data_IF_719101762925
#
_entry.id   IF_719101762925
#
_cell.length_a   1.000
_cell.length_b   1.000
_cell.length_c   1.000
_cell.angle_alpha   90.00
_cell.angle_beta   90.00
_cell.angle_gamma   90.00
#
_symmetry.space_group_name_H-M   'P 1'
#
loop_
_entity.id
_entity.type
_entity.pdbx_description
1 polymer ?
#
# COMPACT_ATOMS: atom_id res chain seq x y z
N UNK A 1 -2.19 -1.27 -20.08
CA UNK A 1 -0.98 -0.45 -20.02
C UNK A 1 0.32 -1.56 -18.82
N UNK A 2 1.54 -0.74 -19.05
CA UNK A 2 2.68 -1.99 -18.72
C UNK A 2 3.23 0.01 -17.78
N UNK A 3 4.32 -0.36 -16.33
CA UNK A 3 4.70 -0.11 -15.81
C UNK A 3 6.32 0.49 -15.97
N UNK A 4 7.03 0.31 -17.12
CA UNK A 4 7.94 0.77 -17.60
C UNK A 4 8.12 1.94 -17.63
N UNK A 5 9.13 2.53 -16.67
CA UNK A 5 9.74 3.64 -17.27
C UNK A 5 8.49 4.93 -15.81
N UNK A 6 7.91 4.35 -15.15
CA UNK A 6 7.12 5.08 -14.37
C UNK A 6 7.97 4.98 -13.26
N UNK A 7 7.26 6.27 -12.10
CA UNK A 7 7.78 6.33 -11.03
C UNK A 7 6.90 6.31 -10.39
N UNK A 8 7.12 5.38 -9.08
CA UNK A 8 6.40 4.80 -8.25
C UNK A 8 6.83 5.11 -6.54
N UNK A 9 6.14 6.11 -6.23
CA UNK A 9 6.41 6.67 -4.51
C UNK A 9 5.57 5.52 -3.48
N UNK A 10 6.48 4.93 -2.96
CA UNK A 10 6.00 3.40 -2.12
C UNK A 10 6.25 3.83 -0.47
N UNK A 11 5.13 4.28 0.20
CA UNK A 11 5.42 4.42 1.61
C UNK A 11 5.38 3.07 2.06
N UNK A 12 6.22 2.51 3.44
CA UNK A 12 6.49 1.54 3.78
C UNK A 12 6.98 0.53 3.06
N UNK A 13 7.41 0.66 1.92
CA UNK A 13 8.51 -0.42 0.95
C UNK A 13 9.49 -0.78 1.36
N UNK A 14 9.97 -1.26 2.66
CA UNK A 14 11.41 -1.93 3.07
C UNK A 14 10.91 -3.30 3.22
N UNK A 15 10.02 -3.61 3.15
CA UNK A 15 9.34 -5.55 3.35
C UNK A 15 8.10 -4.94 2.92
N UNK A 16 7.19 -6.70 3.31
CA UNK A 16 6.02 -6.89 3.09
C UNK A 16 5.18 -6.62 2.19
N UNK A 17 4.14 -6.47 1.72
CA UNK A 17 2.96 -5.84 0.82
C UNK A 17 3.74 -4.83 0.08
N UNK A 18 4.44 -3.70 0.47
CA UNK A 18 5.12 -2.49 -0.20
C UNK A 18 6.03 -3.04 -0.95
N UNK A 19 7.52 -3.90 -0.61
CA UNK A 19 8.00 -4.23 -1.08
C UNK A 19 7.67 -5.73 -2.26
N UNK A 20 6.63 -6.19 -1.94
CA UNK A 20 6.39 -6.99 -3.04
C UNK A 20 5.54 -6.39 -4.77
N UNK A 21 4.88 -5.18 -4.13
CA UNK A 21 4.69 -4.31 -5.06
C UNK A 21 5.51 -3.80 -5.51
N UNK A 22 6.64 -3.05 -4.75
CA UNK A 22 7.92 -2.52 -5.61
C UNK A 22 8.70 -3.38 -6.51
N UNK A 23 8.87 -4.78 -6.29
CA UNK A 23 9.52 -5.79 -7.16
C UNK A 23 8.49 -6.02 -8.22
N UNK A 24 7.11 -6.33 -8.40
CA UNK A 24 6.13 -6.23 -9.19
C UNK A 24 6.12 -5.38 -10.69
N UNK A 25 6.27 -4.05 -9.72
CA UNK A 25 6.53 -2.88 -10.75
C UNK A 25 7.89 -2.71 -11.44
N UNK A 26 9.22 -3.49 -10.54
CA UNK A 26 10.79 -3.23 -11.20
C UNK A 26 10.54 -3.89 -12.39
N UNK A 27 9.88 -5.23 -12.14
CA UNK A 27 9.79 -6.34 -13.06
C UNK A 27 9.55 -5.70 -14.41
N UNK A 28 8.27 -4.83 -14.65
CA UNK A 28 8.56 -4.16 -16.27
C UNK A 28 9.02 -2.77 -16.54
N UNK A 29 10.81 -2.43 -15.20
CA UNK A 29 11.35 -1.91 -15.54
C UNK A 29 11.31 -0.61 -14.86
N UNK A 30 9.89 -0.45 -14.20
CA UNK A 30 9.75 0.43 -13.08
C UNK A 30 10.81 1.87 -12.28
N UNK A 31 11.08 3.02 -11.87
CA UNK A 31 11.57 3.55 -11.06
C UNK A 31 11.06 3.55 -9.25
N UNK A 32 11.72 2.87 -8.44
CA UNK A 32 10.92 2.94 -6.91
C UNK A 32 11.89 3.67 -5.89
N UNK A 33 10.58 4.72 -5.47
CA UNK A 33 10.78 4.85 -4.33
C UNK A 33 10.30 4.69 -3.21
N UNK A 34 11.12 3.74 -2.14
CA UNK A 34 10.98 3.27 -1.22
C UNK A 34 11.55 4.41 0.18
N UNK A 35 10.29 4.55 -0.19
CA UNK A 35 10.04 6.07 1.25
C UNK A 35 9.81 4.72 3.02
N UNK A 36 11.16 4.63 3.68
CA UNK A 36 10.53 3.95 4.59
C UNK A 36 11.78 4.35 5.67
N UNK A 37 10.48 4.07 7.07
CA UNK A 37 12.26 4.42 8.46
C UNK A 37 13.13 3.39 8.37
N UNK A 38 12.92 2.39 8.30
CA UNK A 38 13.78 0.82 8.59
C UNK A 38 15.26 1.69 7.30
N UNK A 39 16.48 2.28 8.08
CA UNK A 39 17.78 1.96 7.48
C UNK A 39 18.67 1.22 7.88
N UNK A 40 18.49 0.54 9.39
CA UNK A 40 19.37 -0.32 9.98
C UNK A 40 18.43 -1.50 10.20
N UNK A 41 18.88 -3.24 9.92
CA UNK A 41 18.35 -4.00 10.48
C UNK A 41 17.81 -4.31 12.07
N UNK A 42 16.31 -5.13 11.92
CA UNK A 42 16.58 -5.63 12.85
C UNK A 42 16.25 -7.07 12.97
N UNK A 43 17.00 -8.04 13.87
CA UNK A 43 16.36 -9.14 13.41
C UNK A 43 14.94 -9.68 13.75
N UNK A 44 14.38 -8.90 14.36
CA UNK A 44 13.12 -9.44 14.57
C UNK A 44 12.24 -8.64 13.08
N UNK A 45 12.49 -8.11 12.77
CA UNK A 45 11.21 -7.05 11.50
C UNK A 45 12.62 -7.18 10.34
N UNK A 46 13.25 -8.29 9.52
CA UNK A 46 14.27 -8.13 8.55
C UNK A 46 13.74 -7.24 7.41
N UNK A 47 14.35 -6.87 6.90
CA UNK A 47 14.04 -5.70 6.06
C UNK A 47 14.61 -4.26 6.26
N UNK A 48 15.13 -3.85 5.22
CA UNK A 48 15.56 -2.28 5.27
C UNK A 48 15.59 -1.70 3.85
N UNK A 49 15.11 0.25 3.81
CA UNK A 49 15.36 0.77 2.48
C UNK A 49 16.42 0.11 1.43
N UNK A 50 17.45 -0.16 2.16
CA UNK A 50 18.61 -0.86 1.28
C UNK A 50 18.64 -1.99 0.71
N UNK A 51 18.32 -3.11 1.68
CA UNK A 51 17.97 -4.24 1.39
C UNK A 51 17.15 -4.57 0.15
N UNK A 52 15.86 -3.50 0.64
CA UNK A 52 14.83 -3.39 -0.91
C UNK A 52 14.91 -2.51 -2.17
N UNK A 53 16.04 -2.03 -2.11
CA UNK A 53 16.29 -1.46 -2.96
C UNK A 53 17.31 -2.62 -3.63
N UNK A 54 18.27 -3.51 -3.21
CA UNK A 54 19.00 -4.24 -4.15
C UNK A 54 17.76 -5.63 -4.69
N UNK A 55 16.73 -5.84 -3.85
CA UNK A 55 15.62 -6.38 -4.57
C UNK A 55 15.11 -5.96 -5.59
N UNK A 56 14.72 -4.68 -5.50
CA UNK A 56 13.92 -4.29 -6.82
C UNK A 56 15.20 -4.08 -7.70
N UNK A 57 16.41 -3.79 -8.01
CA UNK A 57 17.24 -3.75 -8.97
C UNK A 57 17.33 -5.00 -9.67
N UNK A 58 17.10 -6.21 -8.45
CA UNK A 58 17.12 -7.38 -8.99
C UNK A 58 16.24 -7.85 -10.18
N UNK A 59 14.97 -7.23 -9.07
CA UNK A 59 13.76 -7.59 -10.15
C UNK A 59 13.65 -6.46 -11.75
N UNK A 60 14.78 -5.69 -11.54
CA UNK A 60 14.65 -4.66 -13.23
C UNK A 60 14.26 -3.88 -12.93
N UNK A 61 13.86 -3.03 -11.89
CA UNK A 61 14.01 -1.40 -11.59
C UNK A 61 15.32 -0.63 -11.45
N UNK A 62 14.42 0.36 -11.31
CA UNK A 62 15.56 1.40 -10.42
C UNK A 62 14.98 1.63 -8.80
N UNK A 63 16.17 2.17 -8.08
CA UNK A 63 15.65 2.31 -6.96
C UNK A 63 16.08 3.40 -6.20
N UNK A 64 15.01 4.08 -5.38
CA UNK A 64 15.79 5.38 -4.72
C UNK A 64 15.37 4.78 -3.00
N UNK A 65 16.43 4.63 -2.21
CA UNK A 65 15.93 4.33 -0.91
C UNK A 65 15.89 5.91 0.17
N UNK A 66 15.17 6.05 0.47
CA UNK A 66 15.03 7.29 0.98
C UNK A 66 14.33 7.21 2.94
N UNK A 67 15.10 7.14 4.08
CA UNK A 67 14.56 6.98 5.23
C UNK A 67 13.24 8.74 5.37
N UNK A 68 12.50 7.84 5.50
CA UNK A 68 11.18 8.91 5.94
C UNK A 68 9.70 8.65 7.01
N UNK A 69 9.72 9.53 7.70
CA UNK A 69 9.16 9.04 8.97
C UNK A 69 7.52 9.82 7.92
N UNK A 70 6.42 9.28 7.82
CA UNK A 70 5.74 9.86 6.63
C UNK A 70 4.47 10.40 7.95
N UNK A 71 5.14 10.77 9.08
CA UNK A 71 4.30 11.74 10.39
C UNK A 71 4.95 13.02 9.81
N UNK A 72 6.27 13.16 9.63
CA UNK A 72 7.17 14.17 9.15
C UNK A 72 7.07 14.85 7.91
N UNK A 73 6.19 16.00 8.21
CA UNK A 73 5.71 16.67 6.60
C UNK A 73 7.07 16.77 5.74
N UNK A 74 8.24 17.84 6.61
CA UNK A 74 9.32 18.23 6.21
C UNK A 74 9.69 16.99 5.52
N UNK A 75 10.45 15.74 5.93
CA UNK A 75 10.62 14.70 5.54
C UNK A 75 10.19 13.83 4.40
N UNK A 76 9.07 14.14 4.29
CA UNK A 76 8.21 13.53 3.38
C UNK A 76 8.22 14.87 2.08
N UNK A 77 7.99 16.15 2.73
CA UNK A 77 8.32 17.02 0.96
C UNK A 77 9.91 16.82 0.86
N UNK A 78 10.59 16.94 1.07
CA UNK A 78 11.97 16.71 1.35
C UNK A 78 12.51 15.37 0.26
N UNK A 79 11.49 14.25 0.53
CA UNK A 79 11.62 12.70 -0.18
C UNK A 79 11.10 12.90 -1.60
N UNK A 80 9.71 13.58 -1.79
CA UNK A 80 8.98 14.08 -3.16
C UNK A 80 10.21 14.65 -3.82
N UNK A 81 10.72 15.61 -3.55
CA UNK A 81 11.34 16.61 -4.61
C UNK A 81 12.86 15.60 -5.18
N UNK A 82 13.48 14.70 -3.82
CA UNK A 82 14.99 14.10 -4.64
C UNK A 82 14.03 13.22 -5.31
N UNK A 83 12.91 12.43 -5.49
CA UNK A 83 12.12 11.80 -6.35
C UNK A 83 12.42 12.53 -7.33
N UNK A 84 11.74 13.40 -7.32
CA UNK A 84 11.51 14.49 -8.69
C UNK A 84 12.66 14.34 -9.42
N UNK A 85 13.96 14.80 -8.87
CA UNK A 85 15.42 15.33 -9.04
C UNK A 85 16.18 13.68 -9.27
N UNK A 86 15.57 13.01 -8.79
CA UNK A 86 16.51 11.75 -9.46
C UNK A 86 15.83 11.05 -11.19
N UNK A 87 14.19 11.12 -11.11
CA UNK A 87 13.45 9.86 -11.51
C UNK A 87 12.80 11.51 -12.94
N UNK A 88 12.15 12.78 -12.93
CA UNK A 88 12.01 13.33 -13.20
C UNK A 88 10.46 13.42 -12.60
N UNK A 89 9.59 13.31 -11.73
CA UNK A 89 8.45 13.52 -11.63
C UNK A 89 8.28 12.20 -10.55
N UNK A 90 6.93 11.66 -10.38
CA UNK A 90 6.00 10.79 -9.99
C UNK A 90 4.43 10.51 -10.41
N UNK A 91 4.32 9.26 -10.88
CA UNK A 91 3.51 8.84 -11.83
C UNK A 91 2.49 8.41 -10.74
N UNK A 92 2.79 7.49 -10.00
CA UNK A 92 2.12 6.53 -9.24
C UNK A 92 2.24 6.70 -7.22
N UNK A 93 1.44 6.97 -6.71
CA UNK A 93 1.42 6.99 -5.38
C UNK A 93 0.86 5.89 -5.14
N UNK A 94 1.58 4.54 -3.92
CA UNK A 94 1.11 3.43 -2.78
C UNK A 94 1.80 3.97 -1.41
N UNK A 95 0.09 4.15 -0.99
CA UNK A 95 0.33 4.36 0.26
C UNK A 95 -0.03 3.46 0.92
N UNK A 96 1.12 2.81 1.91
CA UNK A 96 1.15 0.98 1.81
C UNK A 96 1.64 1.10 3.57
N UNK A 97 2.50 2.40 3.97
CA UNK A 97 2.80 2.20 5.70
C UNK A 97 1.58 2.02 6.39
N UNK A 98 1.60 1.56 7.20
CA UNK A 98 0.28 1.55 7.97
C UNK A 98 1.10 0.97 10.00
N UNK A 99 0.56 1.71 10.34
CA UNK A 99 1.01 0.65 12.02
C UNK A 99 -0.61 0.29 12.72
N UNK A 100 -0.34 -0.84 13.22
CA UNK A 100 -1.36 -2.08 13.99
C UNK A 100 -1.16 -2.16 15.38
N UNK A 101 -2.69 -1.66 16.29
CA UNK A 101 -2.85 -2.78 17.47
C UNK A 101 -4.06 -3.26 17.82
N UNK A 102 -4.43 -4.10 17.91
CA UNK A 102 -5.13 -5.10 18.55
C UNK A 102 -5.84 -4.86 19.66
N UNK A 103 -6.03 -3.27 20.24
CA UNK A 103 -6.25 -3.59 21.52
C UNK A 103 -8.04 -2.76 21.63
N UNK A 104 -8.61 -3.50 22.73
CA UNK A 104 -9.70 -2.29 22.69
C UNK A 104 -9.33 -1.06 23.42
N UNK A 105 -10.65 -0.12 24.25
CA UNK A 105 -10.56 0.82 24.36
C UNK A 105 -9.59 1.45 25.73
N UNK A 106 -9.72 0.73 26.59
CA UNK A 106 -9.05 0.50 27.85
C UNK A 106 -7.83 0.36 27.89
N UNK A 107 -7.77 -0.83 26.99
CA UNK A 107 -6.11 -1.32 26.84
C UNK A 107 -5.42 -0.38 25.85
N UNK A 108 -6.08 0.70 24.57
CA UNK A 108 -4.96 1.61 24.05
C UNK A 108 -4.84 2.89 24.70
N UNK A 109 -3.37 2.43 24.58
CA UNK A 109 -2.43 3.87 25.18
C UNK A 109 -2.81 4.95 24.46
N UNK A 110 -2.64 6.30 24.80
CA UNK A 110 -3.16 7.48 23.70
C UNK A 110 -1.63 7.45 22.86
N UNK A 111 -0.62 7.12 23.30
CA UNK A 111 0.56 7.30 22.01
C UNK A 111 0.68 6.24 20.98
N UNK A 112 0.02 5.13 21.55
CA UNK A 112 -0.80 4.22 20.29
C UNK A 112 -1.60 4.37 19.09
N UNK A 113 -2.65 5.30 19.77
CA UNK A 113 -3.76 5.85 19.18
C UNK A 113 -3.04 6.71 18.36
N UNK A 114 -2.26 7.64 19.08
CA UNK A 114 -1.96 8.74 18.10
C UNK A 114 -0.70 8.20 17.27
N UNK A 115 -0.35 6.99 17.23
CA UNK A 115 0.95 6.69 16.13
C UNK A 115 0.17 5.74 15.12
N UNK A 116 -1.27 5.27 15.28
CA UNK A 116 -1.58 4.83 14.26
C UNK A 116 -1.95 5.88 13.88
N UNK A 117 -2.82 7.13 14.04
CA UNK A 117 -4.02 7.93 13.65
C UNK A 117 -2.86 8.14 12.52
N UNK A 118 -1.44 9.15 13.33
CA UNK A 118 -0.12 10.16 12.40
C UNK A 118 0.21 9.33 11.26
N UNK A 119 0.17 7.92 11.23
CA UNK A 119 0.74 7.54 10.37
C UNK A 119 -0.29 6.69 9.15
N UNK A 120 -1.27 6.17 9.60
CA UNK A 120 -2.11 5.98 8.96
C UNK A 120 -3.15 6.75 8.10
N UNK A 121 -3.99 7.24 8.63
CA UNK A 121 -5.18 8.33 8.41
C UNK A 121 -3.85 9.79 7.69
N UNK A 122 -3.63 10.68 9.36
CA UNK A 122 -2.45 11.70 8.63
C UNK A 122 -1.70 11.65 7.49
N UNK A 123 -0.63 10.47 7.56
CA UNK A 123 0.01 9.93 7.20
C UNK A 123 0.23 9.89 5.37
N UNK A 124 -1.23 9.47 4.95
CA UNK A 124 -1.98 8.80 3.82
C UNK A 124 -2.31 10.20 3.35
N UNK A 125 -2.84 11.19 3.81
CA UNK A 125 -3.31 12.73 3.33
C UNK A 125 -2.20 12.82 3.13
N UNK A 126 -1.27 13.41 3.67
CA UNK A 126 -0.09 14.11 3.80
C UNK A 126 0.63 13.55 2.60
N UNK A 127 1.15 12.63 2.26
CA UNK A 127 1.98 11.77 1.50
C UNK A 127 1.20 11.95 -0.03
N UNK A 128 -0.21 11.86 0.15
CA UNK A 128 -1.04 12.18 -1.35
C UNK A 128 -0.78 13.62 -1.67
N UNK A 129 -0.75 14.22 -0.32
CA UNK A 129 -0.70 16.32 -0.75
C UNK A 129 0.15 16.29 -1.31
N UNK A 130 1.66 16.06 -0.68
CA UNK A 130 2.77 16.35 -1.05
C UNK A 130 3.36 15.77 -2.67
N UNK A 131 2.52 14.76 -3.13
CA UNK A 131 2.75 13.75 -4.42
C UNK A 131 1.59 14.37 -5.27
N UNK A 132 0.57 15.19 -4.92
CA UNK A 132 -0.55 15.77 -5.78
C UNK A 132 0.31 16.46 -6.84
N UNK A 133 1.14 17.44 -6.81
CA UNK A 133 1.58 18.29 -7.61
C UNK A 133 2.44 17.37 -8.66
N UNK A 134 2.77 16.31 -9.05
CA UNK A 134 3.39 15.36 -9.92
C UNK A 134 2.49 15.11 -10.54
N UNK A 135 1.67 13.85 -9.75
CA UNK A 135 0.61 13.72 -10.05
C UNK A 135 -0.31 14.11 -11.10
N UNK A 136 -0.70 15.07 -10.97
CA UNK A 136 -1.69 16.31 -11.71
C UNK A 136 -0.40 16.46 -13.37
N UNK A 137 0.96 16.65 -13.27
CA UNK A 137 1.72 16.65 -14.17
C UNK A 137 2.09 15.44 -15.04
N UNK A 138 1.96 14.00 -14.47
CA UNK A 138 2.00 13.09 -14.88
C UNK A 138 0.31 12.51 -15.50
N UNK A 139 -1.13 13.20 -15.47
CA UNK A 139 -1.78 12.85 -15.72
C UNK A 139 -2.11 13.92 -16.71
N UNK A 140 -1.70 14.99 -16.90
CA UNK A 140 -1.69 15.91 -17.71
C UNK A 140 -0.72 15.77 -19.05
N UNK A 141 0.52 14.78 -18.70
CA UNK A 141 1.00 14.20 -19.78
C UNK A 141 0.53 12.50 -20.27
N UNK A 142 -0.59 12.49 -19.97
CA UNK A 142 -0.87 11.27 -20.32
C UNK A 142 -0.18 10.15 -19.71
N UNK A 143 0.48 10.85 -18.34
CA UNK A 143 1.02 9.03 -17.85
C UNK A 143 0.50 8.02 -16.75
N UNK A 144 -0.55 8.33 -17.29
CA UNK A 144 -1.89 7.42 -16.38
C UNK A 144 -1.70 7.03 -14.49
N UNK A 145 -1.72 8.67 -14.35
CA UNK A 145 -1.33 8.74 -12.86
C UNK A 145 -2.44 8.03 -11.93
N UNK A 146 -2.20 7.82 -11.09
CA UNK A 146 -2.74 6.22 -9.99
C UNK A 146 -2.27 7.01 -8.51
N UNK A 147 -3.39 7.08 -7.37
CA UNK A 147 -3.17 6.70 -6.12
C UNK A 147 -3.57 5.20 -5.35
N UNK A 148 -2.70 4.11 -5.00
CA UNK A 148 -3.38 3.05 -4.45
C UNK A 148 -2.83 3.36 -2.89
N UNK A 149 -4.16 3.58 -2.06
CA UNK A 149 -4.07 3.26 -0.78
C UNK A 149 -4.38 1.59 -0.04
N UNK A 150 -3.60 1.33 0.72
CA UNK A 150 -3.60 -0.37 1.53
C UNK A 150 -5.06 -0.27 2.38
N UNK A 151 -5.92 -0.27 2.05
CA UNK A 151 -7.17 0.26 2.98
C UNK A 151 -7.94 -0.30 2.71
N UNK A 152 -9.04 -1.47 3.49
CA UNK A 152 -10.36 -1.42 3.38
C UNK A 152 -11.89 -0.74 3.17
N UNK A 153 -12.59 -2.00 2.55
CA UNK A 153 -13.90 -1.01 1.98
C UNK A 153 -14.10 -0.60 3.12
N UNK A 154 -15.37 0.28 3.02
CA UNK A 154 -15.67 1.16 4.51
C UNK A 154 -17.39 -0.02 4.59
N UNK A 155 -17.12 -0.04 6.22
CA UNK A 155 -18.52 -1.00 6.55
C UNK A 155 -18.80 -0.06 7.83
N UNK A 156 -20.02 -0.17 8.32
CA UNK A 156 -20.35 0.39 9.64
C UNK A 156 -20.72 -0.45 10.45
N UNK A 157 -20.33 -1.83 10.40
CA UNK A 157 -20.91 -2.71 10.99
C UNK A 157 -20.28 -2.95 12.77
N UNK A 158 -20.92 -3.10 13.71
CA UNK A 158 -20.60 -2.62 14.75
C UNK A 158 -19.04 -4.08 15.11
N UNK A 159 -19.54 -5.53 14.52
CA UNK A 159 -18.17 -6.47 14.54
C UNK A 159 -17.20 -5.38 14.69
N UNK A 160 -16.75 -4.74 13.51
CA UNK A 160 -15.30 -4.29 12.83
C UNK A 160 -14.80 -3.42 13.55
N UNK A 161 -15.97 -2.83 14.55
CA UNK A 161 -15.09 -1.31 15.68
C UNK A 161 -15.30 -2.02 16.99
N UNK A 162 -15.84 -2.95 17.67
CA UNK A 162 -16.05 -3.44 18.90
C UNK A 162 -14.38 -3.88 18.71
N UNK A 163 -13.77 -4.72 18.29
CA UNK A 163 -12.49 -5.21 18.91
C UNK A 163 -10.96 -4.66 19.12
N UNK A 164 -11.24 -3.27 18.38
CA UNK A 164 -10.06 -2.54 18.44
C UNK A 164 -10.52 -1.39 18.07
N UNK A 165 -11.38 -0.57 18.31
CA UNK A 165 -11.73 0.66 17.26
C UNK A 165 -10.89 1.77 16.97
N UNK A 166 -9.76 2.08 18.21
CA UNK A 166 -8.78 3.10 17.40
C UNK A 166 -7.64 2.43 16.40
N UNK A 167 -7.79 1.47 16.24
CA UNK A 167 -7.53 0.68 15.01
C UNK A 167 -8.32 0.56 13.69
N UNK A 168 -9.33 0.34 13.44
CA UNK A 168 -10.66 0.83 12.72
C UNK A 168 -10.30 2.01 12.11
N UNK A 169 -10.75 2.99 13.09
CA UNK A 169 -10.64 4.71 12.83
C UNK A 169 -9.51 5.12 12.19
N UNK A 170 -8.66 4.42 12.43
CA UNK A 170 -7.39 4.56 11.46
C UNK A 170 -7.33 4.27 10.15
N UNK A 171 -7.57 2.92 10.06
CA UNK A 171 -7.60 2.41 8.88
C UNK A 171 -8.65 3.17 7.64
N UNK A 172 -9.83 3.37 8.54
CA UNK A 172 -11.31 3.67 8.03
C UNK A 172 -10.44 5.53 7.17
N UNK A 173 -9.74 5.74 8.43
CA UNK A 173 -9.08 7.18 7.92
C UNK A 173 -8.43 7.29 6.67
N UNK A 174 -7.75 6.06 6.04
CA UNK A 174 -7.18 6.04 4.96
C UNK A 174 -7.91 5.73 3.98
N UNK A 175 -9.03 4.70 3.96
CA UNK A 175 -10.41 4.61 2.85
C UNK A 175 -11.32 5.73 2.54
N UNK A 176 -11.54 7.13 3.81
CA UNK A 176 -12.09 7.84 3.71
C UNK A 176 -11.27 8.86 2.71
N UNK A 177 -9.56 8.76 3.21
CA UNK A 177 -9.18 9.27 1.82
C UNK A 177 -9.27 9.02 0.65
N UNK A 178 -9.13 7.64 0.44
CA UNK A 178 -9.35 7.17 -1.01
C UNK A 178 -10.89 7.71 -1.62
N UNK A 179 -11.77 7.71 -0.91
CA UNK A 179 -12.89 8.07 -1.13
C UNK A 179 -13.13 9.59 -1.55
N UNK A 180 -12.79 10.68 -0.73
CA UNK A 180 -12.50 12.44 -0.79
C UNK A 180 -11.40 12.30 -1.78
N UNK A 181 -10.33 12.12 -2.47
CA UNK A 181 -9.57 12.09 -3.36
C UNK A 181 -10.04 11.70 -4.54
N UNK A 182 -10.72 10.54 -4.52
CA UNK A 182 -11.21 9.80 -6.00
C UNK A 182 -12.27 10.90 -6.96
N UNK A 183 -12.93 11.61 -6.20
CA UNK A 183 -13.91 12.65 -6.13
C UNK A 183 -13.22 13.68 -6.34
N UNK A 184 -12.47 14.13 -5.49
CA UNK A 184 -11.65 15.73 -6.25
C UNK A 184 -10.55 15.40 -7.13
N UNK A 185 -10.04 14.49 -7.30
CA UNK A 185 -9.21 14.22 -8.54
C UNK A 185 -9.58 13.60 -10.05
N UNK A 186 -10.69 12.88 -10.38
CA UNK A 186 -11.35 12.84 -11.09
C UNK A 186 -11.43 14.23 -12.30
N UNK A 187 -11.14 15.50 -11.96
CA UNK A 187 -10.95 16.50 -13.24
C UNK A 187 -9.78 16.54 -13.18
N UNK A 188 -8.21 16.04 -12.71
CA UNK A 188 -7.44 15.82 -13.12
C UNK A 188 -6.70 14.38 -14.44
N UNK A 189 -8.12 13.88 -14.37
CA UNK A 189 -7.49 12.04 -14.48
C UNK A 189 -6.80 11.48 -13.99
N UNK A 190 -6.65 11.70 -12.31
CA UNK A 190 -5.74 10.49 -11.70
C UNK A 190 -7.21 9.67 -10.79
N UNK A 191 -6.63 8.51 -11.01
CA UNK A 191 -7.43 7.46 -10.54
C UNK A 191 -6.83 7.38 -8.75
N UNK A 192 -7.67 7.34 -8.37
CA UNK A 192 -7.65 7.33 -6.99
C UNK A 192 -8.51 5.55 -6.31
N UNK A 193 -8.03 4.55 -5.75
CA UNK A 193 -8.38 3.42 -5.47
C UNK A 193 -8.02 2.79 -4.12
N UNK A 194 -8.71 2.15 -3.31
CA UNK A 194 -7.65 1.36 -2.36
C UNK A 194 -8.10 -0.49 -2.74
N UNK A 195 -6.73 -0.95 -2.03
CA UNK A 195 -6.97 -2.40 -2.28
C UNK A 195 -6.53 -3.37 -1.16
N UNK A 196 -7.35 -4.10 -0.68
CA UNK A 196 -7.10 -4.99 0.93
C UNK A 196 -7.10 -6.47 0.57
N UNK A 197 -6.71 -7.30 0.99
CA UNK A 197 -6.56 -8.75 1.36
C UNK A 197 -7.93 -9.41 1.87
N UNK A 198 -8.36 -10.46 1.18
CA UNK A 198 -9.73 -11.16 1.75
C UNK A 198 -8.75 -11.88 2.95
N UNK A 199 -7.51 -12.38 3.19
CA UNK A 199 -7.12 -13.51 3.81
C UNK A 199 -5.89 -12.53 4.25
N UNK A 200 -5.63 -13.00 5.86
CA UNK A 200 -4.03 -12.85 6.38
C UNK A 200 -2.91 -12.60 5.59
N UNK A 201 -1.71 -12.00 5.39
CA UNK A 201 -0.84 -11.62 4.29
C UNK A 201 0.24 -12.31 5.21
N UNK A 202 0.94 -13.32 4.80
CA UNK A 202 2.62 -13.68 5.75
C UNK A 202 3.57 -12.65 5.43
N UNK A 203 3.43 -11.49 6.59
CA UNK A 203 4.51 -10.64 6.76
C UNK A 203 4.93 -10.26 7.88
N UNK A 204 6.41 -10.11 8.14
CA UNK A 204 7.06 -9.74 9.27
C UNK A 204 6.60 -9.32 10.15
N UNK A 205 5.29 -7.83 10.12
CA UNK A 205 4.63 -7.60 10.54
C UNK A 205 3.16 -8.91 11.34
N UNK A 206 2.73 -9.61 10.56
CA UNK A 206 1.83 -10.72 11.19
C UNK A 206 2.61 -11.26 12.11
N UNK A 207 3.88 -11.67 11.75
CA UNK A 207 4.15 -13.28 12.49
C UNK A 207 4.61 -12.66 13.84
N UNK A 208 4.67 -11.16 14.41
CA UNK A 208 4.85 -10.67 15.65
C UNK A 208 3.15 -10.78 16.07
N UNK A 209 2.42 -10.94 15.65
CA UNK A 209 0.92 -11.25 16.21
C UNK A 209 0.47 -12.36 16.78
N UNK A 210 0.78 -12.58 18.14
CA UNK A 210 0.46 -13.84 19.01
C UNK A 210 -0.39 -14.71 18.46
N UNK A 211 -0.26 -15.74 18.46
CA UNK A 211 -1.57 -17.02 18.08
C UNK A 211 -1.79 -16.87 16.66
N UNK A 212 -1.04 -16.05 15.32
CA UNK A 212 -1.26 -16.64 13.64
C UNK A 212 -0.67 -17.59 13.51
N UNK A 213 -0.98 -18.07 12.75
CA UNK A 213 -0.57 -19.49 12.12
C UNK A 213 -0.35 -19.00 10.69
N UNK A 214 1.23 -18.32 10.51
CA UNK A 214 1.38 -17.90 8.68
C UNK A 214 1.84 -18.97 7.72
N UNK A 215 1.19 -20.28 7.98
CA UNK A 215 1.07 -21.40 7.07
C UNK A 215 -0.15 -21.41 6.54
N UNK A 216 -1.41 -20.59 7.11
CA UNK A 216 -2.65 -20.38 6.94
C UNK A 216 -3.08 -19.18 6.10
N UNK A 217 -1.77 -18.43 5.81
CA UNK A 217 -1.97 -16.96 5.04
C UNK A 217 -1.48 -17.31 3.50
N UNK A 218 -1.68 -16.11 3.13
CA UNK A 218 -1.21 -16.07 1.40
C UNK A 218 0.23 -15.06 1.81
N UNK A 219 0.76 -15.41 0.31
CA UNK A 219 1.83 -14.68 -0.16
C UNK A 219 1.42 -12.89 -0.12
N UNK A 220 2.96 -12.14 0.11
CA UNK A 220 2.20 -10.61 -0.44
C UNK A 220 2.07 -10.41 -1.47
N UNK A 221 2.73 -11.36 -2.41
CA UNK A 221 2.29 -11.65 -4.11
C UNK A 221 1.10 -11.21 -4.94
N UNK A 222 0.23 -11.63 -3.70
CA UNK A 222 -1.61 -11.58 -3.87
C UNK A 222 -1.70 -10.47 -4.55
N UNK A 223 -1.12 -9.55 -3.42
CA UNK A 223 -1.66 -7.86 -3.31
C UNK A 223 -0.92 -7.01 -4.54
N UNK A 224 0.37 -7.68 -4.95
CA UNK A 224 1.20 -7.10 -5.66
C UNK A 224 0.90 -7.36 -6.74
N UNK A 225 0.35 -8.67 -7.10
CA UNK A 225 -0.35 -8.56 -8.89
C UNK A 225 -1.64 -8.14 -8.88
N UNK A 226 -2.62 -7.74 -7.91
CA UNK A 226 -3.84 -7.22 -7.75
C UNK A 226 -3.67 -5.66 -7.72
N UNK A 227 -2.24 -5.00 -7.30
CA UNK A 227 -1.95 -3.70 -7.28
C UNK A 227 -1.92 -3.53 -8.64
N UNK A 228 -1.15 -4.54 -9.43
CA UNK A 228 -0.27 -4.36 -11.01
C UNK A 228 -1.95 -4.15 -11.62
N UNK A 229 -2.56 -4.56 -11.54
CA UNK A 229 -3.87 -4.56 -12.47
C UNK A 229 -4.32 -3.19 -12.42
N UNK A 230 -4.51 -2.71 -10.79
CA UNK A 230 -5.12 -1.27 -10.85
C UNK A 230 -4.16 -0.31 -11.37
N UNK A 231 -2.81 -0.29 -11.08
CA UNK A 231 -1.87 0.68 -11.02
C UNK A 231 -1.78 0.58 -13.18
N UNK A 232 -2.10 -0.47 -13.88
CA UNK A 232 -2.45 -0.53 -15.24
C UNK A 232 -3.44 -0.40 -15.94
N UNK A 233 -4.31 -0.13 -15.04
CA UNK A 233 -6.17 0.13 -15.66
C UNK A 233 -6.16 1.57 -16.17
N UNK A 234 -6.98 1.99 -17.10
CA UNK A 234 -6.99 3.27 -17.62
C UNK A 234 -7.37 4.51 -16.20
N UNK A 235 -6.31 5.38 -16.26
CA UNK A 235 -6.86 6.01 -15.04
C UNK A 235 -7.93 7.28 -15.32
N UNK A 236 -8.37 7.50 -16.55
CA UNK A 236 -9.17 8.54 -17.22
C UNK A 236 -10.35 7.69 -17.42
N UNK A 237 -10.41 6.46 -17.24
CA UNK A 237 -11.87 5.73 -17.08
C UNK A 237 -12.52 5.89 -15.67
N UNK A 238 -13.75 6.76 -15.77
CA UNK A 238 -14.31 6.72 -14.72
C UNK A 238 -14.83 5.49 -13.71
N UNK A 239 -14.83 4.74 -14.20
CA UNK A 239 -15.16 2.94 -13.76
C UNK A 239 -13.80 2.29 -13.30
N UNK A 240 -12.88 3.25 -13.53
CA UNK A 240 -11.18 2.90 -12.68
C UNK A 240 -11.02 3.78 -11.64
N UNK A 241 -11.56 4.63 -10.95
CA UNK A 241 -11.36 5.67 -9.58
C UNK A 241 -12.41 5.29 -8.67
N UNK A 242 -12.31 5.35 -7.54
CA UNK A 242 -13.34 5.30 -6.30
C UNK A 242 -13.31 3.95 -5.72
N UNK A 243 -12.63 3.05 -6.27
CA UNK A 243 -12.89 1.25 -5.63
C UNK A 243 -12.38 0.78 -4.66
N UNK A 244 -12.99 -0.17 -4.10
CA UNK A 244 -12.56 -0.75 -3.10
C UNK A 244 -12.33 -2.16 -3.36
N UNK A 245 -11.37 -2.31 -3.75
CA UNK A 245 -11.05 -3.77 -4.19
C UNK A 245 -10.32 -4.63 -3.04
N UNK A 246 -10.89 -6.01 -3.51
CA UNK A 246 -10.51 -7.06 -2.38
C UNK A 246 -9.82 -8.16 -3.55
N UNK A 247 -8.19 -8.32 -3.19
CA UNK A 247 -7.35 -8.78 -4.04
C UNK A 247 -7.65 -9.92 -4.70
N UNK A 248 -8.42 -10.81 -4.12
CA UNK A 248 -8.19 -12.83 -4.81
C UNK A 248 -10.23 -11.83 -5.44
N UNK A 249 -10.74 -11.31 -5.52
CA UNK A 249 -11.88 -11.05 -6.29
C UNK A 249 -11.78 -9.88 -7.48
N UNK A 250 -10.66 -8.76 -7.54
CA UNK A 250 -10.14 -8.43 -8.77
C UNK A 250 -9.50 -9.27 -9.64
N UNK A 251 -8.23 -10.35 -9.17
CA UNK A 251 -7.24 -11.36 -9.67
C UNK A 251 -8.32 -12.47 -10.68
N UNK A 252 -9.36 -12.54 -9.93
CA UNK A 252 -10.59 -13.51 -10.51
C UNK A 252 -11.42 -13.23 -11.30
N UNK A 253 -11.74 -11.43 -11.03
CA UNK A 253 -12.27 -10.45 -12.47
C UNK A 253 -11.25 -10.40 -13.60
N UNK A 254 -9.75 -10.72 -13.96
CA UNK A 254 -9.18 -10.92 -14.66
C UNK A 254 -8.99 -12.38 -15.05
N UNK A 255 -8.99 -12.74 -14.73
CA UNK A 255 -9.09 -14.44 -15.36
C UNK A 255 -8.24 -15.03 -14.84
N UNK A 256 -7.55 -14.40 -13.49
CA UNK A 256 -6.39 -15.37 -12.44
C UNK A 256 -7.64 -16.40 -11.44
N UNK A 257 -8.10 -17.61 -11.92
CA UNK A 257 -8.90 -18.08 -10.79
C UNK A 257 -7.93 -18.72 -9.87
N UNK A 258 -6.92 -19.31 -10.21
CA UNK A 258 -5.94 -20.27 -9.78
C UNK A 258 -5.26 -19.45 -8.95
N UNK A 259 -5.59 -19.68 -7.48
CA UNK A 259 -4.50 -18.72 -6.59
C UNK A 259 -3.72 -19.23 -5.61
N UNK A 260 -3.89 -21.12 -5.70
CA UNK A 260 -2.98 -21.68 -5.07
C UNK A 260 -1.55 -21.36 -5.08
N UNK A 261 -1.00 -20.79 -5.93
CA UNK A 261 0.64 -20.13 -6.30
C UNK A 261 0.70 -19.06 -5.05
N UNK A 262 0.01 -18.69 -4.49
CA UNK A 262 0.03 -17.39 -3.53
C UNK A 262 -0.50 -18.35 -2.22
N UNK A 263 -0.47 -19.29 -1.74
CA UNK A 263 -0.76 -19.75 -0.47
C UNK A 263 0.74 -20.01 0.27
N UNK A 264 0.38 -19.73 1.55
CA UNK A 264 2.27 -19.85 1.75
C UNK A 264 2.60 -21.67 1.89
N UNK A 265 1.45 -22.20 2.36
CA UNK A 265 1.77 -24.04 2.23
C UNK A 265 0.66 -24.44 0.85
N UNK A 266 1.72 -24.91 -0.14
CA UNK A 266 0.74 -25.42 -1.26
C UNK A 266 -0.23 -26.48 -0.57
N UNK A 267 -1.19 -25.89 -1.28
CA UNK A 267 -2.46 -26.77 -1.21
C UNK A 267 -3.20 -26.78 -0.27
N UNK A 268 -2.87 -25.26 0.67
CA UNK A 268 -3.94 -24.82 1.40
C UNK A 268 -4.79 -24.44 1.35
N UNK A 269 -6.23 -24.86 1.92
CA UNK A 269 -7.75 -24.53 1.39
C UNK A 269 -8.42 -23.71 2.48
N UNK A 270 -8.04 -23.76 3.81
CA UNK A 270 -8.05 -22.70 4.99
C UNK A 270 -7.35 -21.49 5.61
N UNK A 271 -7.88 -20.73 4.44
CA UNK A 271 -6.59 -19.03 5.15
C UNK A 271 -8.13 -18.54 6.49
N UNK A 272 -6.52 -18.02 7.16
CA UNK A 272 -7.11 -17.04 8.25
C UNK A 272 -7.59 -15.36 7.35
N UNK A 273 -9.18 -15.36 7.82
CA UNK A 273 -9.75 -14.23 7.33
C UNK A 273 -8.63 -12.78 7.64
N UNK A 274 -8.61 -11.92 6.71
CA UNK A 274 -8.54 -10.38 7.28
C UNK A 274 -9.52 -9.57 8.04
N UNK A 275 -9.13 -8.40 8.32
CA UNK A 275 -10.60 -7.57 8.91
C UNK A 275 -11.00 -7.22 8.01
N UNK A 276 -12.31 -6.27 8.37
CA UNK A 276 -13.28 -6.01 7.12
C UNK A 276 -13.70 -6.28 6.06
N UNK A 277 -13.64 -7.34 5.98
CA UNK A 277 -14.07 -8.39 4.25
C UNK A 277 -15.28 -9.23 5.29
N UNK A 278 -16.54 -9.34 4.34
CA UNK A 278 -17.66 -10.38 5.39
C UNK A 278 -17.14 -11.76 4.30
#
# INVERSE_FOLDING_TARGET
MDLKGKTLFITGASRGIGLAIAKRAAADGANIVIAAKTAESDPRLPGTIYSAAEEVRAAGGQALPLQVDIRDEQAVLAAVAQAVMTFGGIDILVNNASAISLTDTEHTPMKRYDLMNGINARGTYLCTQACLPELKKAAAAGRNAHVLTMSPPLSMKTHWFAPHTAYTMAKYGMSMCTLGHAGEFRKYGIAVNSLWPRTAIATAALQMIPGVDVAACRKPEILADAAYLVLTSDARDAANTGNFHIDDELLAAHGQADLDRYAVTPGNRKFIPDFFVD
#
